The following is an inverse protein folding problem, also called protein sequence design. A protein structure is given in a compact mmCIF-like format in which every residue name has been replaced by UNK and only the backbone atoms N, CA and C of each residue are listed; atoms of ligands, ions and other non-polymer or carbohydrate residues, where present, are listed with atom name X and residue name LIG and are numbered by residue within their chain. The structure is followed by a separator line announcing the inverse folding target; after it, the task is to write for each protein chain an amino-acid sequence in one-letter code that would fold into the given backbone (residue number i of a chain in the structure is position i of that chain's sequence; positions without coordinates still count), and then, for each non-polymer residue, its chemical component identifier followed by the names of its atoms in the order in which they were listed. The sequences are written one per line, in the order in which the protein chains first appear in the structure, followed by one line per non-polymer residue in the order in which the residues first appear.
data_IF_758724875024
#
_entry.id   IF_758724875024
#
_cell.length_a   1.000
_cell.length_b   1.000
_cell.length_c   1.000
_cell.angle_alpha   90.00
_cell.angle_beta   90.00
_cell.angle_gamma   90.00
#
_symmetry.space_group_name_H-M   'P 1'
#
loop_
_entity.id
_entity.type
_entity.pdbx_description
1 polymer ?
#
# COMPACT_ATOMS: atom_id res chain seq x y z
N UNK A 1 -19.82 21.49 -74.93
CA UNK A 1 -18.97 21.36 -74.03
C UNK A 1 -19.21 21.11 -72.80
N UNK A 2 -19.22 19.62 -71.98
CA UNK A 2 -19.60 19.83 -70.47
C UNK A 2 -18.17 19.80 -69.78
N UNK A 3 -18.21 21.12 -68.69
CA UNK A 3 -16.80 21.46 -67.95
C UNK A 3 -17.47 20.59 -66.42
N UNK A 4 -16.69 19.62 -66.32
CA UNK A 4 -16.76 19.01 -65.38
C UNK A 4 -15.36 19.58 -64.05
N UNK A 5 -16.33 20.01 -63.13
CA UNK A 5 -15.66 21.19 -62.20
C UNK A 5 -15.18 19.74 -61.12
N UNK A 6 -14.03 19.14 -61.04
CA UNK A 6 -13.21 18.26 -60.22
C UNK A 6 -13.34 18.76 -58.70
N UNK A 7 -14.05 19.36 -58.19
CA UNK A 7 -13.78 19.25 -56.54
C UNK A 7 -12.45 18.11 -56.27
N UNK A 8 -11.22 18.86 -55.99
CA UNK A 8 -10.57 17.52 -54.99
C UNK A 8 -11.03 17.89 -53.36
N UNK A 9 -11.34 17.75 -52.50
CA UNK A 9 -11.86 17.54 -50.95
C UNK A 9 -10.33 16.84 -50.55
N UNK A 10 -9.35 18.50 -50.55
CA UNK A 10 -8.54 18.34 -50.07
C UNK A 10 -8.07 17.98 -48.61
N UNK A 11 -8.45 16.72 -48.27
CA UNK A 11 -8.40 16.02 -46.37
C UNK A 11 -7.13 16.68 -45.97
N UNK A 12 -7.98 17.40 -44.97
CA UNK A 12 -6.78 18.48 -44.27
C UNK A 12 -5.98 17.25 -42.87
N UNK A 13 -5.14 16.59 -43.51
CA UNK A 13 -4.71 15.50 -42.69
C UNK A 13 -4.12 16.63 -41.72
N UNK A 14 -5.04 16.10 -40.32
CA UNK A 14 -4.50 16.43 -39.13
C UNK A 14 -3.29 16.61 -38.60
N UNK A 15 -2.59 17.88 -38.21
CA UNK A 15 -1.44 18.06 -37.57
C UNK A 15 -1.04 16.94 -36.21
N UNK A 16 -0.59 16.12 -36.69
CA UNK A 16 -0.39 14.84 -35.70
C UNK A 16 0.79 15.36 -34.85
N UNK A 17 0.71 14.40 -34.00
CA UNK A 17 2.73 14.52 -33.24
C UNK A 17 3.62 14.53 -33.88
N UNK A 18 4.53 15.87 -33.96
CA UNK A 18 5.85 16.12 -34.91
C UNK A 18 5.34 16.94 -35.79
N UNK A 19 3.89 17.35 -36.29
CA UNK A 19 4.07 17.86 -37.18
C UNK A 19 3.63 19.42 -36.81
N UNK A 20 3.82 20.66 -37.55
CA UNK A 20 4.27 22.02 -38.00
C UNK A 20 2.69 22.46 -37.13
N UNK A 21 3.00 23.44 -35.78
CA UNK A 21 1.91 23.73 -35.44
C UNK A 21 1.01 24.98 -36.57
N UNK A 22 -0.59 25.07 -36.56
CA UNK A 22 -1.47 25.63 -37.02
C UNK A 22 -0.98 27.13 -36.78
N UNK A 23 -1.41 28.54 -37.51
CA UNK A 23 -1.34 29.52 -37.62
C UNK A 23 -1.73 30.02 -36.40
N UNK A 24 -2.76 29.58 -35.72
CA UNK A 24 -3.30 29.75 -34.54
C UNK A 24 -2.52 29.60 -33.03
N UNK A 25 -0.89 28.66 -33.54
CA UNK A 25 -0.53 28.46 -32.76
C UNK A 25 -1.69 26.96 -31.96
N UNK A 26 -2.00 26.18 -32.53
CA UNK A 26 -3.09 24.93 -32.03
C UNK A 26 -2.48 23.74 -33.02
N UNK A 27 -2.73 22.49 -32.51
CA UNK A 27 -2.75 21.37 -33.18
C UNK A 27 -4.23 20.74 -33.40
N UNK A 28 -4.06 19.89 -34.87
CA UNK A 28 -5.29 18.84 -35.06
C UNK A 28 -5.95 18.11 -34.38
N UNK A 29 -5.06 17.50 -33.46
CA UNK A 29 -5.75 16.37 -32.86
C UNK A 29 -5.41 16.72 -31.35
N UNK A 30 -6.66 16.07 -30.96
CA UNK A 30 -6.80 15.91 -29.40
C UNK A 30 -5.65 15.62 -28.55
N UNK A 31 -5.16 15.58 -27.41
CA UNK A 31 -4.31 15.60 -26.63
C UNK A 31 -2.61 16.50 -27.11
N UNK A 32 -2.43 16.96 -27.92
CA UNK A 32 -1.85 18.05 -28.81
C UNK A 32 -1.28 19.22 -28.22
N UNK A 33 -0.39 19.40 -27.51
CA UNK A 33 0.13 21.05 -27.50
C UNK A 33 0.69 21.26 -28.63
N UNK A 34 0.94 22.60 -29.16
CA UNK A 34 1.61 23.40 -29.87
C UNK A 34 2.76 23.43 -29.28
N UNK A 35 4.15 23.17 -29.10
CA UNK A 35 5.57 23.77 -28.15
C UNK A 35 6.48 23.85 -29.60
N UNK A 36 6.88 25.57 -29.32
CA UNK A 36 7.66 26.20 -30.27
C UNK A 36 7.15 26.65 -31.53
N UNK A 37 7.08 25.17 -32.44
CA UNK A 37 6.62 25.00 -33.42
C UNK A 37 6.10 23.73 -34.49
N UNK A 38 6.24 23.02 -33.31
CA UNK A 38 5.87 21.21 -33.31
C UNK A 38 4.89 20.71 -32.38
N UNK A 39 3.80 20.47 -32.59
CA UNK A 39 2.69 19.89 -31.98
C UNK A 39 3.52 18.66 -31.43
N UNK A 40 3.42 18.87 -29.62
CA UNK A 40 3.85 17.59 -28.89
C UNK A 40 2.87 17.15 -28.10
N UNK A 41 2.59 15.70 -27.27
CA UNK A 41 2.02 15.61 -26.74
C UNK A 41 1.74 16.47 -25.49
N UNK A 42 0.61 16.73 -24.85
CA UNK A 42 0.44 17.32 -23.44
C UNK A 42 1.06 16.78 -22.28
N UNK A 43 0.77 17.11 -21.72
CA UNK A 43 1.92 16.78 -20.14
C UNK A 43 0.56 15.69 -19.68
N UNK A 44 -0.13 15.25 -19.66
CA UNK A 44 -1.58 14.26 -19.30
C UNK A 44 -1.67 13.45 -20.53
N UNK A 45 -0.84 13.59 -21.50
CA UNK A 45 -0.81 12.39 -22.88
C UNK A 45 0.40 11.69 -23.11
N UNK A 46 0.83 10.33 -23.71
CA UNK A 46 1.91 9.84 -23.90
C UNK A 46 1.89 9.74 -25.26
N UNK A 47 3.13 9.62 -26.11
CA UNK A 47 3.10 9.27 -27.62
C UNK A 47 2.73 7.46 -27.80
N UNK A 48 1.53 7.13 -28.72
CA UNK A 48 1.35 5.64 -28.57
C UNK A 48 2.59 4.93 -30.10
N UNK A 49 2.94 3.85 -29.73
CA UNK A 49 3.86 3.23 -30.24
C UNK A 49 3.67 3.47 -32.08
N UNK A 50 4.48 3.64 -32.52
CA UNK A 50 4.55 3.66 -33.80
C UNK A 50 3.32 4.61 -34.44
N UNK A 51 2.64 5.37 -33.90
CA UNK A 51 1.62 6.47 -34.86
C UNK A 51 2.19 7.86 -34.39
N UNK A 52 1.32 8.65 -34.87
CA UNK A 52 1.58 10.27 -34.82
C UNK A 52 0.47 10.69 -34.08
N UNK A 53 -0.01 9.82 -33.21
CA UNK A 53 -1.28 9.90 -32.29
C UNK A 53 -0.96 10.11 -30.56
N UNK A 54 -1.52 10.73 -29.61
CA UNK A 54 -0.93 10.81 -28.63
C UNK A 54 -2.36 10.27 -27.60
N UNK A 55 -2.40 9.34 -26.93
CA UNK A 55 -3.04 9.12 -26.14
C UNK A 55 -2.94 9.60 -24.71
N UNK A 56 -4.29 9.51 -23.61
CA UNK A 56 -4.26 9.93 -22.51
C UNK A 56 -3.33 8.85 -21.63
N UNK A 57 -2.50 9.79 -20.59
CA UNK A 57 -2.03 8.97 -19.64
C UNK A 57 -2.96 8.07 -18.83
N UNK A 58 -2.49 7.28 -18.64
CA UNK A 58 -2.87 5.93 -17.42
C UNK A 58 -2.58 6.61 -16.04
N UNK A 59 -3.96 6.23 -15.40
CA UNK A 59 -3.99 6.43 -13.62
C UNK A 59 -3.03 5.25 -12.72
N UNK A 60 -2.29 5.19 -11.73
CA UNK A 60 -1.62 4.07 -11.05
C UNK A 60 -3.26 2.68 -11.29
N UNK A 61 -2.62 1.59 -11.48
CA UNK A 61 -3.32 0.28 -11.31
C UNK A 61 -3.68 0.21 -12.59
N UNK A 62 -4.21 0.92 -13.21
CA UNK A 62 -4.30 0.98 -15.20
C UNK A 62 -3.67 -0.40 -15.78
N UNK A 63 -4.10 -0.20 -17.08
CA UNK A 63 -2.99 -1.18 -17.90
C UNK A 63 -2.50 -0.32 -18.62
N UNK A 64 -1.05 -1.03 -19.04
CA UNK A 64 -0.13 0.11 -20.04
C UNK A 64 0.85 -1.01 -20.48
N UNK A 65 1.15 -0.98 -21.59
CA UNK A 65 2.16 -2.03 -22.27
C UNK A 65 3.66 -1.35 -22.06
N UNK A 66 4.83 -3.01 -21.91
CA UNK A 66 6.30 -2.46 -21.68
C UNK A 66 7.00 -1.15 -22.68
N UNK A 67 6.35 -0.26 -23.94
CA UNK A 67 6.39 -0.05 -25.06
C UNK A 67 5.49 0.81 -24.89
N UNK A 68 4.94 1.98 -25.52
CA UNK A 68 6.15 3.39 -25.33
C UNK A 68 6.37 3.24 -23.83
N UNK A 69 7.58 3.99 -23.18
CA UNK A 69 7.65 4.45 -21.88
C UNK A 69 6.47 6.01 -21.70
N UNK A 70 6.83 6.07 -20.19
CA UNK A 70 5.99 7.07 -20.26
C UNK A 70 4.87 7.37 -19.75
N UNK A 71 3.71 6.20 -20.32
CA UNK A 71 2.43 5.76 -20.46
C UNK A 71 1.80 6.23 -18.92
N UNK A 72 2.12 6.62 -17.81
CA UNK A 72 2.09 6.49 -16.80
C UNK A 72 1.41 8.16 -16.27
N UNK A 73 0.43 8.59 -16.07
CA UNK A 73 -0.36 9.78 -14.80
C UNK A 73 0.74 10.65 -14.15
N UNK A 74 1.34 9.75 -13.19
CA UNK A 74 2.36 10.29 -12.46
C UNK A 74 3.45 9.43 -12.48
N UNK A 75 4.36 10.68 -13.11
CA UNK A 75 5.76 11.15 -12.84
C UNK A 75 6.66 9.74 -12.13
N UNK A 76 6.49 9.47 -10.89
CA UNK A 76 6.91 8.68 -9.88
C UNK A 76 6.31 6.82 -10.49
N UNK A 77 5.15 6.71 -11.24
CA UNK A 77 5.32 5.97 -11.68
C UNK A 77 5.96 5.27 -13.05
N UNK A 78 5.27 3.97 -13.57
CA UNK A 78 6.39 3.40 -14.67
C UNK A 78 5.59 1.87 -14.83
N UNK A 79 5.31 1.88 -15.79
CA UNK A 79 4.87 0.33 -15.93
C UNK A 79 5.30 -1.11 -15.98
N UNK A 80 4.83 -1.75 -14.91
CA UNK A 80 5.73 -2.85 -14.25
C UNK A 80 5.40 -3.91 -15.56
N UNK A 81 6.81 -4.43 -15.82
CA UNK A 81 7.29 -5.23 -16.93
C UNK A 81 6.21 -6.76 -16.14
N UNK A 82 6.01 -6.66 -15.06
CA UNK A 82 5.46 -8.44 -15.00
C UNK A 82 3.91 -8.47 -14.99
N UNK A 83 3.13 -7.35 -14.71
CA UNK A 83 1.78 -7.01 -14.23
C UNK A 83 1.30 -6.00 -15.30
N UNK A 84 1.80 -5.50 -16.36
CA UNK A 84 1.22 -4.67 -17.30
C UNK A 84 0.70 -3.67 -16.59
N UNK A 85 0.97 -3.39 -15.10
CA UNK A 85 0.05 -1.96 -14.48
C UNK A 85 1.20 -0.86 -14.12
N UNK A 86 0.25 0.18 -14.34
CA UNK A 86 1.00 1.60 -13.77
C UNK A 86 1.13 1.33 -12.49
N UNK A 87 2.32 0.76 -11.90
CA UNK A 87 2.90 1.31 -10.52
C UNK A 87 4.26 2.57 -10.25
N UNK A 88 4.37 2.76 -8.84
CA UNK A 88 4.93 3.50 -8.43
C UNK A 88 6.27 2.88 -8.30
N UNK A 89 7.55 3.86 -9.23
CA UNK A 89 8.50 3.16 -9.23
C UNK A 89 9.22 2.79 -7.59
N UNK A 90 10.54 2.06 -7.38
CA UNK A 90 11.16 1.89 -6.14
C UNK A 90 11.05 3.11 -5.56
N UNK A 91 11.56 3.09 -4.21
CA UNK A 91 11.26 4.21 -3.32
C UNK A 91 9.99 5.25 -3.14
N UNK A 92 9.39 4.31 -3.84
CA UNK A 92 7.38 5.37 -3.93
C UNK A 92 6.70 4.72 -3.59
N UNK A 93 5.68 4.70 -3.03
CA UNK A 93 4.16 3.90 -2.55
C UNK A 93 3.13 4.67 -3.04
N UNK A 94 1.73 3.77 -3.08
CA UNK A 94 0.65 4.50 -4.20
C UNK A 94 -0.07 4.61 -2.24
N UNK A 95 -0.12 5.92 -2.47
CA UNK A 95 -0.50 6.74 -1.40
C UNK A 95 -2.30 6.51 -1.40
N UNK A 96 -3.39 6.97 -0.75
CA UNK A 96 -4.70 7.63 -0.62
C UNK A 96 -5.33 7.97 -1.51
N UNK A 97 -4.70 9.02 -2.23
CA UNK A 97 -4.81 9.87 -3.05
C UNK A 97 -4.36 9.59 -4.56
N UNK A 98 -4.26 8.18 -4.93
CA UNK A 98 -4.03 7.20 -5.92
C UNK A 98 -2.38 8.04 -6.88
N UNK A 99 -1.86 8.91 -5.66
CA UNK A 99 -0.45 9.16 -6.42
C UNK A 99 0.59 8.72 -5.70
N UNK A 100 1.95 8.40 -6.40
CA UNK A 100 3.00 8.21 -5.85
C UNK A 100 3.54 9.06 -4.71
N UNK A 101 3.75 8.57 -3.72
CA UNK A 101 4.62 9.23 -2.65
C UNK A 101 5.91 8.77 -2.25
N UNK A 102 6.79 9.69 -1.98
CA UNK A 102 8.14 8.83 -1.65
C UNK A 102 8.05 8.10 -0.22
N UNK A 103 8.85 6.98 -0.46
CA UNK A 103 8.64 6.46 1.31
C UNK A 103 9.31 6.47 1.85
N UNK A 104 9.29 6.54 3.25
CA UNK A 104 9.59 7.15 4.61
C UNK A 104 11.05 6.36 5.23
N UNK A 105 11.97 6.79 4.74
CA UNK A 105 13.69 6.02 4.66
C UNK A 105 13.73 5.77 6.45
N UNK A 106 13.69 6.30 7.15
CA UNK A 106 14.31 5.84 8.74
C UNK A 106 13.10 5.40 9.58
N UNK A 107 13.28 4.51 10.05
CA UNK A 107 12.46 4.12 11.63
C UNK A 107 12.13 5.21 12.66
N UNK A 108 10.93 5.06 12.83
CA UNK A 108 10.62 6.36 13.89
C UNK A 108 10.40 7.78 12.86
N UNK A 109 10.23 7.67 11.94
CA UNK A 109 10.09 9.12 11.57
C UNK A 109 8.62 9.37 11.00
N UNK A 110 8.15 10.29 10.82
CA UNK A 110 6.67 10.41 10.98
C UNK A 110 5.94 9.78 9.66
N UNK A 111 4.62 9.33 9.82
CA UNK A 111 3.94 8.24 8.51
C UNK A 111 2.46 8.88 8.80
N UNK A 112 1.23 8.72 7.53
CA UNK A 112 0.42 9.02 8.10
C UNK A 112 -0.83 7.96 8.09
N UNK A 113 -0.79 7.55 9.71
CA UNK A 113 -1.60 6.63 9.88
C UNK A 113 -2.69 6.56 9.76
N UNK A 114 -3.11 7.68 8.38
CA UNK A 114 -5.10 7.52 8.74
C UNK A 114 -5.05 6.84 6.96
N UNK A 115 -3.34 6.75 6.26
CA UNK A 115 -3.52 6.21 5.16
C UNK A 115 -3.07 4.88 5.08
N UNK A 116 -4.31 3.72 5.01
CA UNK A 116 -3.81 2.38 5.01
C UNK A 116 -3.38 1.99 3.96
N UNK A 117 -2.63 2.91 2.90
CA UNK A 117 -1.81 2.11 1.62
C UNK A 117 -0.45 1.79 2.42
N UNK A 118 -0.17 0.29 2.00
CA UNK A 118 0.97 -0.50 2.42
C UNK A 118 2.03 0.55 1.19
N UNK A 119 2.90 0.07 2.43
CA UNK A 119 4.36 0.54 1.70
C UNK A 119 4.92 1.86 2.39
N UNK A 120 4.19 2.66 3.07
CA UNK A 120 4.92 4.44 3.87
C UNK A 120 6.29 4.02 3.80
N UNK A 121 6.34 3.02 4.69
CA UNK A 121 7.64 2.84 4.97
C UNK A 121 8.41 1.73 4.65
N UNK A 122 9.60 2.56 4.12
CA UNK A 122 10.97 1.87 3.36
C UNK A 122 11.76 0.56 3.60
N UNK A 123 11.69 0.25 4.76
CA UNK A 123 12.18 -0.41 6.05
C UNK A 123 11.60 -2.04 5.70
N UNK A 124 12.33 -2.62 5.46
CA UNK A 124 11.88 -4.20 5.19
C UNK A 124 11.09 -4.69 7.16
N UNK A 125 9.76 -5.45 6.78
CA UNK A 125 8.98 -5.30 8.05
C UNK A 125 9.08 -4.39 9.14
N UNK A 126 8.99 -3.11 8.20
CA UNK A 126 8.02 -2.04 9.21
C UNK A 126 6.17 -1.79 8.66
N UNK A 127 5.92 -0.84 9.24
CA UNK A 127 4.75 -0.42 8.89
C UNK A 127 4.23 0.78 9.69
N UNK A 128 3.66 1.49 8.90
CA UNK A 128 3.02 2.77 9.72
C UNK A 128 1.89 2.58 11.02
N UNK A 129 2.74 2.57 12.00
CA UNK A 129 1.93 2.17 13.29
C UNK A 129 1.28 3.88 14.57
N UNK A 130 0.33 4.01 14.82
CA UNK A 130 0.10 4.96 16.00
C UNK A 130 1.18 4.78 17.11
N UNK A 131 1.67 5.62 17.55
CA UNK A 131 2.59 5.85 18.43
C UNK A 131 2.29 7.26 19.24
N UNK A 132 1.77 7.23 20.50
CA UNK A 132 1.53 8.11 21.41
C UNK A 132 1.42 9.62 20.58
N UNK A 133 2.28 10.36 20.03
CA UNK A 133 2.14 11.37 19.25
C UNK A 133 1.91 11.31 17.73
N UNK A 134 1.89 10.39 17.14
CA UNK A 134 1.39 10.56 15.53
C UNK A 134 1.58 9.06 14.84
N UNK A 135 1.45 8.96 13.82
CA UNK A 135 1.87 8.27 12.69
C UNK A 135 3.82 7.83 13.14
N UNK A 136 4.06 6.67 13.08
CA UNK A 136 5.57 6.64 12.93
C UNK A 136 5.68 5.53 11.98
N UNK A 137 6.88 5.13 11.06
CA UNK A 137 7.09 3.97 10.54
C UNK A 137 8.04 3.37 11.99
N UNK A 138 7.26 2.08 12.32
CA UNK A 138 7.88 1.03 13.40
C UNK A 138 8.20 -0.27 13.10
N UNK A 139 9.04 -0.84 13.42
CA UNK A 139 8.88 -2.42 12.82
C UNK A 139 7.02 -3.02 13.50
N UNK A 140 6.86 -4.21 12.59
CA UNK A 140 5.78 -4.64 12.47
C UNK A 140 5.75 -5.72 13.75
N UNK A 141 5.02 -5.76 14.58
CA UNK A 141 4.99 -6.18 16.10
C UNK A 141 5.82 -7.78 16.29
N UNK A 142 6.12 -8.57 14.85
CA UNK A 142 6.71 -9.66 15.39
C UNK A 142 8.12 -9.16 15.43
N UNK A 143 8.18 -8.25 15.23
CA UNK A 143 9.83 -7.62 14.76
C UNK A 143 10.24 -6.70 15.80
N UNK A 144 11.71 -6.45 16.00
CA UNK A 144 12.35 -5.29 17.30
C UNK A 144 13.56 -4.73 16.12
N UNK A 145 13.43 -3.27 16.72
CA UNK A 145 14.56 -2.44 16.20
C UNK A 145 15.82 -3.00 16.73
N UNK A 146 16.88 -3.51 15.73
CA UNK A 146 18.26 -3.25 15.92
C UNK A 146 19.03 -2.74 14.99
N UNK A 147 20.10 -1.66 15.21
CA UNK A 147 20.94 -1.60 14.17
C UNK A 147 20.10 -0.23 13.15
N UNK A 148 19.01 -0.04 13.24
CA UNK A 148 18.07 1.01 11.99
C UNK A 148 17.29 -0.16 11.41
N UNK A 149 17.43 -1.87 11.32
CA UNK A 149 16.92 -2.22 10.89
C UNK A 149 15.67 -3.08 11.87
N UNK A 150 14.54 -3.98 11.06
CA UNK A 150 13.89 -4.60 11.69
C UNK A 150 13.90 -5.74 11.67
N UNK A 151 14.25 -6.83 12.96
CA UNK A 151 14.59 -8.32 12.88
C UNK A 151 13.55 -8.99 13.78
N UNK A 152 13.56 -9.90 13.73
CA UNK A 152 12.91 -11.08 14.01
C UNK A 152 12.69 -11.02 15.55
N UNK A 153 11.31 -11.19 16.04
CA UNK A 153 10.90 -11.01 17.72
C UNK A 153 11.75 -12.39 18.46
N UNK A 154 12.56 -12.54 19.42
CA UNK A 154 13.23 -14.12 20.47
C UNK A 154 12.23 -14.24 20.55
N UNK A 155 12.00 -16.06 21.07
CA UNK A 155 10.89 -16.90 21.33
C UNK A 155 11.13 -16.75 22.24
N UNK A 156 10.35 -17.76 23.55
CA UNK A 156 10.27 -17.87 25.28
C UNK A 156 11.58 -18.78 25.19
N UNK A 157 12.57 -18.41 26.13
CA UNK A 157 13.71 -20.07 26.30
C UNK A 157 15.02 -19.56 25.60
N UNK A 158 14.94 -18.43 24.62
CA UNK A 158 15.93 -18.20 23.37
C UNK A 158 16.55 -17.12 24.10
N UNK A 159 18.24 -16.75 24.02
CA UNK A 159 18.82 -16.10 25.00
C UNK A 159 18.81 -14.12 24.02
N UNK A 160 18.55 -13.23 24.43
CA UNK A 160 18.32 -12.23 24.82
C UNK A 160 19.13 -11.23 25.46
N UNK A 161 19.08 -9.91 25.17
CA UNK A 161 19.67 -8.53 25.99
C UNK A 161 18.68 -7.74 26.45
N UNK A 162 17.51 -7.33 25.86
CA UNK A 162 16.66 -6.58 26.04
C UNK A 162 15.20 -6.67 25.58
N UNK A 163 14.67 -5.61 25.03
CA UNK A 163 13.18 -5.64 24.35
C UNK A 163 12.96 -6.33 23.00
N UNK A 164 13.81 -7.40 22.87
CA UNK A 164 13.92 -8.13 21.63
C UNK A 164 13.25 -9.44 21.76
N UNK A 165 12.64 -9.44 22.97
CA UNK A 165 11.54 -11.01 22.85
C UNK A 165 10.52 -10.70 22.20
N UNK A 166 9.39 -11.51 21.92
CA UNK A 166 8.09 -11.63 21.64
C UNK A 166 7.36 -10.63 22.56
N UNK A 167 6.36 -10.16 22.07
CA UNK A 167 5.26 -9.74 22.18
C UNK A 167 4.52 -10.33 23.62
N UNK A 168 4.59 -9.60 24.85
CA UNK A 168 4.35 -10.50 26.24
C UNK A 168 5.65 -11.78 26.62
N UNK A 169 6.66 -10.94 26.43
CA UNK A 169 7.82 -11.76 27.15
C UNK A 169 8.93 -10.43 27.30
N UNK A 170 9.62 -10.95 28.49
CA UNK A 170 10.62 -10.29 28.67
C UNK A 170 11.77 -10.68 28.80
N UNK A 171 13.26 -9.89 28.68
CA UNK A 171 14.28 -10.70 29.29
C UNK A 171 14.12 -10.82 30.68
N UNK A 172 14.89 -11.86 30.98
CA UNK A 172 14.84 -12.45 32.52
C UNK A 172 16.51 -12.29 32.70
N UNK A 173 16.86 -12.13 34.06
CA UNK A 173 18.12 -12.09 34.62
C UNK A 173 19.02 -12.95 33.75
N UNK A 174 18.89 -13.76 33.69
CA UNK A 174 19.39 -15.22 33.24
C UNK A 174 19.55 -15.15 31.75
N UNK A 175 19.57 -13.73 30.96
CA UNK A 175 19.56 -13.45 29.74
C UNK A 175 18.80 -14.23 28.57
N UNK A 176 16.94 -14.40 29.28
CA UNK A 176 16.54 -15.47 27.99
C UNK A 176 15.14 -15.02 28.41
N UNK A 177 14.34 -14.94 27.21
CA UNK A 177 12.82 -14.27 27.18
C UNK A 177 11.99 -15.85 28.17
N UNK A 178 11.12 -14.61 29.01
CA UNK A 178 10.43 -15.21 29.75
C UNK A 178 8.83 -14.69 28.99
N UNK A 179 8.32 -15.55 29.50
CA UNK A 179 6.52 -14.43 29.49
C UNK A 179 6.06 -14.05 30.27
N UNK A 180 5.87 -12.58 30.31
CA UNK A 180 5.23 -12.12 31.35
C UNK A 180 3.82 -12.42 32.11
N UNK A 181 3.39 -12.00 33.33
CA UNK A 181 2.94 -12.51 33.88
C UNK A 181 1.20 -12.73 33.46
N UNK A 182 0.69 -13.66 33.38
CA UNK A 182 -0.31 -13.87 32.97
C UNK A 182 -0.67 -14.54 31.26
N UNK A 183 0.66 -14.58 30.78
CA UNK A 183 0.91 -15.29 29.45
C UNK A 183 1.69 -17.06 29.64
N UNK A 184 1.72 -17.33 28.77
CA UNK A 184 2.09 -18.69 28.57
C UNK A 184 2.43 -19.17 27.37
N UNK A 185 3.85 -19.84 26.94
CA UNK A 185 4.86 -20.27 26.02
C UNK A 185 3.39 -21.62 25.22
N UNK A 186 3.00 -21.12 24.02
CA UNK A 186 2.12 -22.09 23.70
C UNK A 186 2.94 -22.69 22.87
N UNK A 187 2.90 -24.00 22.57
CA UNK A 187 4.05 -24.97 21.75
C UNK A 187 3.82 -25.52 20.55
N UNK A 188 2.22 -24.64 20.37
CA UNK A 188 1.44 -24.86 18.89
C UNK A 188 1.35 -23.86 17.93
N UNK A 189 2.26 -22.63 18.40
CA UNK A 189 2.38 -21.82 17.71
C UNK A 189 3.79 -21.76 17.18
N UNK A 190 3.99 -21.98 16.00
CA UNK A 190 5.25 -21.53 15.12
C UNK A 190 5.47 -20.55 14.67
N UNK A 191 5.90 -19.56 14.99
CA UNK A 191 7.37 -19.50 15.66
C UNK A 191 6.22 -19.12 17.72
N UNK A 192 6.76 -20.31 18.58
CA UNK A 192 6.30 -20.03 19.93
C UNK A 192 5.82 -18.62 20.30
N UNK A 193 5.01 -18.11 20.67
CA UNK A 193 4.27 -16.96 21.25
C UNK A 193 3.83 -17.16 22.44
N UNK A 194 4.30 -15.90 23.41
CA UNK A 194 3.20 -15.78 24.83
C UNK A 194 1.48 -15.78 24.66
N UNK A 195 1.22 -16.40 24.75
CA UNK A 195 -0.53 -16.00 24.74
C UNK A 195 -1.28 -15.81 26.20
N UNK A 196 -2.33 -15.31 26.35
CA UNK A 196 -2.47 -14.87 27.08
C UNK A 196 -3.58 -15.62 27.89
N UNK A 197 -3.43 -16.20 29.04
CA UNK A 197 -4.46 -17.44 29.83
C UNK A 197 -5.60 -16.80 30.28
N UNK A 198 -6.80 -16.92 29.38
CA UNK A 198 -8.33 -16.74 29.43
C UNK A 198 -8.07 -17.47 31.18
N UNK A 199 -7.96 -17.16 31.83
CA UNK A 199 -9.18 -17.38 33.38
C UNK A 199 -10.05 -17.72 33.04
N UNK A 200 -11.11 -18.48 32.51
CA UNK A 200 -12.55 -19.04 32.56
C UNK A 200 -13.01 -19.06 34.09
N UNK A 201 -13.52 -17.99 34.58
CA UNK A 201 -13.84 -18.18 35.81
C UNK A 201 -15.23 -18.58 35.40
N UNK A 202 -15.01 -19.74 36.47
CA UNK A 202 -15.84 -20.80 36.56
C UNK A 202 -17.33 -20.10 37.12
N UNK A 203 -18.28 -19.28 36.16
CA UNK A 203 -19.47 -19.56 36.43
C UNK A 203 -20.58 -20.18 37.07
N UNK A 204 -20.26 -21.33 37.92
CA UNK A 204 -20.41 -22.23 38.64
C UNK A 204 -21.24 -21.71 39.70
N UNK A 205 -21.59 -20.60 39.93
CA UNK A 205 -22.20 -19.78 41.30
C UNK A 205 -23.48 -19.25 41.22
N UNK A 206 -24.35 -18.93 40.05
CA UNK A 206 -25.51 -18.45 39.88
C UNK A 206 -27.14 -19.19 39.81
N UNK A 207 -26.42 -20.80 39.65
CA UNK A 207 -27.35 -21.93 38.83
C UNK A 207 -28.37 -22.48 40.11
N UNK A 208 -27.93 -22.11 41.36
CA UNK A 208 -28.44 -22.98 42.46
C UNK A 208 -29.93 -21.86 43.47
N UNK A 209 -31.15 -21.47 42.73
CA UNK A 209 -32.08 -21.21 43.67
C UNK A 209 -33.09 -22.29 43.62
N UNK A 210 -33.05 -23.07 44.78
CA UNK A 210 -33.69 -24.20 44.72
C UNK A 210 -34.98 -23.78 44.64
N UNK A 211 -36.33 -24.22 43.45
CA UNK A 211 -37.21 -24.34 43.65
C UNK A 211 -38.33 -25.23 44.48
N UNK A 212 -38.33 -24.80 45.52
CA UNK A 212 -39.08 -25.34 46.49
C UNK A 212 -40.47 -24.73 47.26
N UNK A 213 -41.36 -24.33 46.46
CA UNK A 213 -42.90 -24.47 46.77
C UNK A 213 -43.60 -24.97 45.56
N UNK A 214 -44.63 -25.92 46.68
CA UNK A 214 -46.12 -26.55 45.59
C UNK A 214 -45.78 -28.35 44.99
N UNK A 215 -45.40 -29.05 46.13
CA UNK A 215 -45.68 -29.95 46.66
C UNK A 215 -46.38 -30.63 48.08
N UNK A 216 -47.13 -30.07 47.84
CA UNK A 216 -47.75 -30.45 49.31
C UNK A 216 -49.14 -29.98 49.47
N UNK A 217 -50.41 -30.50 48.77
CA UNK A 217 -51.43 -30.31 49.29
C UNK A 217 -52.19 -31.33 48.39
N UNK A 218 -51.79 -32.80 48.29
CA UNK A 218 -52.72 -33.96 47.63
C UNK A 218 -52.03 -35.05 48.29
N UNK A 219 -52.31 -35.24 49.76
CA UNK A 219 -52.34 -36.42 50.47
C UNK A 219 -52.83 -36.02 51.97
N UNK A 220 -54.21 -36.46 52.18
CA UNK A 220 -54.93 -36.34 53.68
C UNK A 220 -55.78 -34.79 53.50
#
# INVERSE_FOLDING_TARGET
MVIFVIYVEVGVEGVAYDGACKVNGNCSEANNVCTSTKCACSTTSFKEDSTTKCASKIALDGTCTASPAGQCIDTNAACHATHLKCKCKSSFFANKAAACASEIAALNDACDATDPSPGQCAKDNSECRIDGSGGKCLCKTTHYTDGGNCVIRIVPGASCASTQCVNHASCNTTSKCQCDAGYTATPTAKPTMCNGVIKVATLWYMMAVPIYVSMMSLLR
#
